data_IF_345403103554
#
_entry.id   IF_345403103554
#
_cell.length_a   1.000
_cell.length_b   1.000
_cell.length_c   1.000
_cell.angle_alpha   90.00
_cell.angle_beta   90.00
_cell.angle_gamma   90.00
#
_symmetry.space_group_name_H-M   'P 1'
#
loop_
_entity.id
_entity.type
_entity.pdbx_description
1 polymer ?
#
# COMPACT_ATOMS: atom_id res chain seq x y z
N UNK A 1 -0.99 36.88 -10.81
CA UNK A 1 -1.22 35.36 -11.06
C UNK A 1 -1.11 34.26 -10.43
N UNK A 2 0.19 33.86 -10.07
CA UNK A 2 0.70 32.70 -9.32
C UNK A 2 0.42 32.81 -7.67
N UNK A 3 0.37 33.93 -7.66
CA UNK A 3 0.47 34.50 -6.07
C UNK A 3 -1.11 34.96 -5.40
N UNK A 4 -2.46 35.18 -6.24
CA UNK A 4 -3.08 34.99 -6.66
C UNK A 4 -3.79 33.24 -6.13
N UNK A 5 -3.09 32.85 -7.14
CA UNK A 5 -3.78 31.42 -7.10
C UNK A 5 -3.28 30.85 -5.24
N UNK A 6 -2.08 31.00 -5.44
CA UNK A 6 -1.51 30.71 -3.59
C UNK A 6 -2.50 30.99 -2.75
N UNK A 7 -2.70 32.46 -2.76
CA UNK A 7 -3.53 32.95 -1.87
C UNK A 7 -4.76 32.49 -1.64
N UNK A 8 -5.32 32.13 -2.71
CA UNK A 8 -6.76 31.39 -3.02
C UNK A 8 -6.96 29.98 -2.62
N UNK A 9 -5.75 28.91 -2.66
CA UNK A 9 -5.53 27.94 -1.96
C UNK A 9 -5.19 28.00 -0.55
N UNK A 10 -4.40 28.82 0.60
CA UNK A 10 -4.74 29.11 1.77
C UNK A 10 -5.92 29.21 2.19
N UNK A 11 -6.46 30.24 1.78
CA UNK A 11 -7.78 30.69 2.13
C UNK A 11 -8.59 29.49 1.96
N UNK A 12 -8.62 28.70 0.49
CA UNK A 12 -9.82 27.99 0.56
C UNK A 12 -8.87 26.30 1.46
N UNK A 13 -8.18 26.24 1.99
CA UNK A 13 -7.54 25.26 3.04
C UNK A 13 -7.79 26.00 4.49
N UNK A 14 -7.71 26.82 4.86
CA UNK A 14 -8.19 27.21 6.12
C UNK A 14 -9.95 27.40 6.41
N UNK A 15 -10.71 27.72 5.13
CA UNK A 15 -12.45 27.67 4.93
C UNK A 15 -12.54 25.97 5.21
N UNK A 16 -11.97 25.29 4.80
CA UNK A 16 -11.78 23.42 4.78
C UNK A 16 -11.39 22.79 6.09
N UNK A 17 -10.77 22.98 6.73
CA UNK A 17 -10.01 22.82 8.11
C UNK A 17 -11.02 24.06 8.96
N UNK A 18 -11.43 24.61 8.84
CA UNK A 18 -12.91 25.57 9.62
C UNK A 18 -11.77 26.64 10.99
N UNK A 19 -10.71 26.80 10.57
CA UNK A 19 -9.98 27.67 10.44
C UNK A 19 -10.85 29.14 10.53
N UNK A 20 -11.65 29.37 9.34
CA UNK A 20 -12.00 30.91 9.43
C UNK A 20 -12.79 30.21 8.39
N UNK A 21 -14.15 31.19 8.50
CA UNK A 21 -15.56 31.18 7.49
C UNK A 21 -15.13 31.30 6.34
N UNK A 22 -16.12 30.73 5.41
CA UNK A 22 -16.36 31.44 4.05
C UNK A 22 -16.23 32.67 3.76
N UNK A 23 -17.02 33.27 3.75
CA UNK A 23 -17.50 34.90 4.09
C UNK A 23 -16.17 35.58 4.48
N UNK A 24 -15.45 35.46 5.48
CA UNK A 24 -14.26 35.86 6.01
C UNK A 24 -12.99 35.87 4.88
N UNK A 25 -13.08 34.70 4.42
CA UNK A 25 -12.24 34.19 3.29
C UNK A 25 -12.35 35.05 1.67
N UNK A 26 -13.36 34.80 1.77
CA UNK A 26 -13.80 35.80 0.31
C UNK A 26 -12.98 37.18 0.54
N UNK A 27 -13.65 37.74 1.46
CA UNK A 27 -13.36 39.45 1.51
C UNK A 27 -11.78 39.48 2.17
N UNK A 28 -11.13 38.49 2.41
CA UNK A 28 -9.69 38.32 2.89
C UNK A 28 -8.95 38.39 1.37
N UNK A 29 -9.68 37.78 -0.08
CA UNK A 29 -8.56 37.20 -1.62
C UNK A 29 -9.42 38.53 -1.86
N UNK A 30 -10.66 39.20 -1.91
CA UNK A 30 -11.57 40.73 -2.32
C UNK A 30 -9.72 41.47 -2.11
N UNK A 31 -9.47 41.84 -0.61
CA UNK A 31 -8.66 42.42 -0.50
C UNK A 31 -7.25 42.61 -1.05
N UNK A 32 -6.77 41.17 -1.79
CA UNK A 32 -6.01 41.11 -2.79
C UNK A 32 -5.93 41.36 -4.04
N UNK A 33 -6.93 41.99 -4.29
CA UNK A 33 -7.56 42.02 -5.93
C UNK A 33 -8.08 41.11 -6.79
N UNK A 34 -8.46 39.83 -5.70
CA UNK A 34 -9.62 39.31 -6.53
C UNK A 34 -10.72 39.05 -6.48
N UNK A 35 -11.31 38.94 -7.88
CA UNK A 35 -13.27 39.13 -7.84
C UNK A 35 -13.83 38.44 -6.78
N UNK A 36 -14.66 38.93 -5.49
CA UNK A 36 -15.58 38.03 -4.81
C UNK A 36 -16.09 36.78 -5.66
N UNK A 37 -16.48 36.97 -6.54
CA UNK A 37 -17.41 35.75 -7.41
C UNK A 37 -16.27 34.59 -7.96
N UNK A 38 -14.95 35.35 -8.47
CA UNK A 38 -13.95 34.55 -8.52
C UNK A 38 -13.21 33.58 -7.16
N UNK A 39 -12.93 34.49 -6.33
CA UNK A 39 -12.56 34.12 -4.80
C UNK A 39 -13.83 32.79 -4.32
N UNK A 40 -14.74 33.16 -4.58
CA UNK A 40 -15.69 31.57 -4.20
C UNK A 40 -15.90 30.49 -5.25
N UNK A 41 -15.63 31.09 -6.22
CA UNK A 41 -15.55 30.24 -7.23
C UNK A 41 -14.06 29.08 -7.03
N UNK A 42 -13.31 29.05 -6.45
CA UNK A 42 -11.86 28.53 -5.66
C UNK A 42 -11.99 27.94 -4.84
N UNK A 43 -12.86 28.71 -3.64
CA UNK A 43 -12.87 27.78 -2.70
C UNK A 43 -14.11 26.91 -2.61
N UNK A 44 -14.87 26.63 -3.26
CA UNK A 44 -15.87 26.21 -3.84
C UNK A 44 -15.38 24.76 -4.39
N UNK A 45 -14.62 25.07 -5.67
CA UNK A 45 -13.61 24.20 -6.57
C UNK A 45 -12.96 23.08 -5.60
N UNK A 46 -12.36 23.84 -4.82
CA UNK A 46 -10.90 23.41 -3.97
C UNK A 46 -12.18 22.06 -2.88
N UNK A 47 -13.21 22.53 -2.37
CA UNK A 47 -13.82 21.80 -1.95
C UNK A 47 -14.38 20.69 -2.45
N UNK A 48 -14.70 20.84 -4.18
CA UNK A 48 -15.10 19.60 -4.43
C UNK A 48 -13.86 18.39 -5.14
N UNK A 49 -12.65 19.04 -5.44
CA UNK A 49 -11.17 18.95 -5.55
C UNK A 49 -11.06 17.38 -4.70
N UNK A 50 -11.28 18.21 -3.58
CA UNK A 50 -11.05 17.38 -1.94
C UNK A 50 -11.66 15.99 -1.86
N UNK A 51 -13.17 16.24 -2.59
CA UNK A 51 -14.02 15.06 -2.14
C UNK A 51 -14.26 14.39 -3.33
N UNK A 52 -13.35 14.69 -4.52
CA UNK A 52 -13.46 13.99 -5.70
C UNK A 52 -15.30 13.76 -6.53
N UNK A 53 -15.47 15.18 -6.00
CA UNK A 53 -17.26 15.43 -6.49
C UNK A 53 -17.00 16.48 -7.88
N UNK A 54 -17.62 15.89 -9.16
CA UNK A 54 -17.83 16.40 -10.26
C UNK A 54 -17.93 18.35 -9.89
N UNK A 55 -17.12 19.01 -10.29
CA UNK A 55 -17.38 20.57 -10.18
C UNK A 55 -17.69 21.28 -11.80
N UNK A 56 -18.67 22.26 -12.18
CA UNK A 56 -18.97 22.75 -13.57
C UNK A 56 -18.48 23.65 -13.54
N UNK A 57 -17.42 24.31 -13.11
CA UNK A 57 -17.00 25.83 -12.93
C UNK A 57 -15.72 25.95 -13.15
N UNK A 58 -15.37 27.03 -13.79
CA UNK A 58 -13.81 27.39 -14.62
C UNK A 58 -12.60 27.43 -13.78
N UNK A 59 -12.80 26.38 -12.93
CA UNK A 59 -10.98 26.61 -12.57
C UNK A 59 -9.88 26.07 -13.44
N UNK A 60 -8.93 27.57 -13.49
CA UNK A 60 -7.71 27.73 -14.16
C UNK A 60 -6.84 26.34 -14.09
N UNK A 61 -6.15 25.90 -15.13
CA UNK A 61 -5.27 24.70 -15.14
C UNK A 61 -4.35 24.82 -13.69
N UNK A 62 -3.52 26.32 -13.92
CA UNK A 62 -2.73 26.52 -13.31
C UNK A 62 -2.91 26.49 -11.44
N UNK A 63 -4.79 26.35 -11.19
CA UNK A 63 -4.97 26.51 -9.98
C UNK A 63 -5.69 25.02 -9.66
N UNK A 64 -5.96 24.23 -10.80
CA UNK A 64 -5.73 22.34 -10.18
C UNK A 64 -4.77 21.91 -10.42
N UNK A 65 -3.53 22.59 -10.98
CA UNK A 65 -1.89 22.04 -10.55
C UNK A 65 -1.23 21.92 -9.47
N UNK A 66 -1.46 23.49 -9.23
CA UNK A 66 -1.03 24.04 -7.99
C UNK A 66 -1.86 23.27 -6.58
N UNK A 67 -3.49 22.66 -6.86
CA UNK A 67 -3.81 22.01 -6.00
C UNK A 67 -3.36 20.70 -5.88
N UNK A 68 -2.92 19.92 -7.40
CA UNK A 68 -2.64 18.46 -7.05
C UNK A 68 -0.72 18.49 -6.63
N UNK A 69 -0.11 19.55 -7.07
CA UNK A 69 1.26 19.95 -6.51
C UNK A 69 1.21 19.91 -5.07
N UNK A 70 0.15 20.68 -3.93
CA UNK A 70 0.31 20.73 -2.52
C UNK A 70 -0.39 19.24 -1.88
N UNK A 71 -1.02 18.74 -3.08
CA UNK A 71 -1.76 17.32 -1.85
C UNK A 71 -0.59 16.57 -2.98
N UNK A 72 0.19 16.34 -3.61
CA UNK A 72 1.25 15.42 -3.24
C UNK A 72 2.65 15.37 -3.06
N UNK A 73 2.69 17.04 -2.65
CA UNK A 73 4.17 17.19 -1.65
C UNK A 73 3.44 16.91 -0.26
N UNK A 74 1.98 17.08 0.12
CA UNK A 74 1.81 16.17 1.38
C UNK A 74 1.68 14.53 1.62
N UNK A 75 1.81 14.36 0.67
CA UNK A 75 2.15 12.66 0.47
C UNK A 75 0.10 12.22 0.61
N UNK A 76 -0.41 12.83 0.32
CA UNK A 76 -1.77 12.67 0.33
C UNK A 76 -2.60 11.71 -0.89
N UNK A 77 -2.11 10.85 -1.00
CA UNK A 77 -2.30 9.81 -1.99
C UNK A 77 -4.16 9.70 -2.13
N UNK A 78 -4.67 9.48 -1.06
CA UNK A 78 -6.16 9.66 -1.46
C UNK A 78 -6.95 10.80 -1.84
N UNK A 79 -6.22 12.03 -1.26
CA UNK A 79 -6.47 13.10 -1.66
C UNK A 79 -6.13 13.37 -2.97
N UNK A 80 -4.85 13.09 -3.36
CA UNK A 80 -4.73 13.48 -5.42
C UNK A 80 -5.52 12.73 -5.85
N UNK A 81 -5.85 10.90 -5.85
CA UNK A 81 -7.12 10.15 -6.52
C UNK A 81 -8.58 10.93 -6.57
N UNK A 82 -8.93 11.73 -5.57
CA UNK A 82 -10.31 11.87 -5.29
C UNK A 82 -9.96 13.37 -6.11
N UNK A 83 -9.02 14.06 -5.94
CA UNK A 83 -8.84 15.48 -6.92
C UNK A 83 -9.04 15.29 -8.27
N UNK A 84 -8.00 13.49 -8.87
CA UNK A 84 -8.01 13.61 -10.31
C UNK A 84 -8.91 13.18 -10.78
N UNK A 85 -9.79 12.52 -10.11
CA UNK A 85 -11.71 12.30 -10.40
C UNK A 85 -12.25 13.31 -10.38
N UNK A 86 -12.43 14.45 -9.52
CA UNK A 86 -13.10 15.44 -9.85
C UNK A 86 -12.58 16.53 -11.14
N UNK A 87 -11.23 16.62 -11.47
CA UNK A 87 -10.92 17.06 -12.58
C UNK A 87 -11.48 16.33 -13.63
N UNK A 88 -10.78 14.99 -13.96
CA UNK A 88 -11.24 14.35 -14.82
C UNK A 88 -13.12 14.14 -15.34
N UNK A 89 -13.89 14.10 -14.67
CA UNK A 89 -15.04 14.57 -14.54
C UNK A 89 -15.81 16.19 -15.41
N UNK A 90 -14.56 16.80 -14.83
CA UNK A 90 -14.89 18.60 -15.32
C UNK A 90 -14.28 18.40 -16.75
N UNK A 91 -13.30 17.84 -16.96
CA UNK A 91 -12.59 17.52 -18.83
C UNK A 91 -13.58 17.16 -19.77
N UNK A 92 -14.36 16.24 -19.01
CA UNK A 92 -15.54 15.66 -19.63
C UNK A 92 -16.55 16.50 -19.87
N UNK A 93 -17.04 16.99 -18.98
CA UNK A 93 -18.06 17.87 -18.84
C UNK A 93 -17.91 19.00 -19.63
N UNK A 94 -16.95 19.77 -19.77
CA UNK A 94 -16.54 20.90 -20.65
C UNK A 94 -16.69 20.28 -22.10
N UNK A 95 -15.93 19.17 -22.47
CA UNK A 95 -15.75 18.76 -23.81
C UNK A 95 -16.84 17.95 -24.54
N UNK A 96 -18.16 17.58 -23.31
CA UNK A 96 -19.39 17.54 -23.62
C UNK A 96 -19.92 18.89 -24.13
N UNK A 97 -20.16 19.56 -23.23
CA UNK A 97 -20.99 20.89 -23.51
C UNK A 97 -20.08 21.58 -24.64
N UNK A 98 -19.16 21.35 -25.28
CA UNK A 98 -18.30 22.28 -26.23
C UNK A 98 -18.86 21.25 -27.52
N UNK A 99 -18.98 20.28 -27.09
CA UNK A 99 -19.60 19.15 -28.67
C UNK A 99 -20.74 19.27 -28.89
N UNK A 100 -21.79 20.10 -27.78
CA UNK A 100 -22.78 20.04 -28.41
C UNK A 100 -23.09 21.74 -28.71
N UNK A 101 -22.73 22.14 -28.51
CA UNK A 101 -22.61 23.71 -29.16
C UNK A 101 -21.54 23.64 -30.39
N UNK A 102 -20.78 22.96 -31.09
CA UNK A 102 -20.27 23.03 -32.08
C UNK A 102 -20.43 21.79 -33.13
N UNK A 103 -21.23 21.06 -32.60
CA UNK A 103 -21.00 19.63 -33.75
C UNK A 103 -20.18 18.71 -33.45
N UNK A 104 -19.17 19.06 -32.85
CA UNK A 104 -18.11 18.11 -32.53
C UNK A 104 -17.16 18.03 -31.00
N UNK A 105 -16.67 17.34 -30.62
CA UNK A 105 -16.33 16.77 -29.18
C UNK A 105 -15.11 17.14 -29.31
N UNK A 106 -14.20 18.75 -28.78
CA UNK A 106 -13.12 19.16 -28.41
C UNK A 106 -12.37 18.27 -27.42
N UNK A 107 -11.34 18.14 -27.56
CA UNK A 107 -10.22 17.77 -26.33
C UNK A 107 -9.75 18.84 -26.36
N UNK A 108 -9.54 19.04 -24.48
CA UNK A 108 -8.79 19.30 -23.61
C UNK A 108 -7.33 19.23 -23.33
N UNK A 109 -6.42 19.37 -24.47
CA UNK A 109 -5.13 19.11 -24.80
C UNK A 109 -4.22 19.25 -23.40
N UNK A 110 -4.50 20.49 -23.18
CA UNK A 110 -4.02 20.80 -21.71
C UNK A 110 -3.80 20.40 -20.27
N UNK A 111 -5.50 20.28 -19.84
CA UNK A 111 -6.05 19.31 -18.77
C UNK A 111 -5.56 18.08 -18.87
N UNK A 112 -6.19 17.35 -20.09
CA UNK A 112 -5.61 15.82 -20.62
C UNK A 112 -4.17 15.56 -19.75
N UNK A 113 -3.51 16.43 -20.31
CA UNK A 113 -1.83 16.24 -20.09
C UNK A 113 -1.92 16.80 -18.61
N UNK A 114 -2.39 17.63 -18.29
CA UNK A 114 -2.17 18.09 -16.73
C UNK A 114 -2.61 16.54 -15.76
N UNK A 115 -3.45 16.08 -15.96
CA UNK A 115 -4.22 15.34 -15.44
C UNK A 115 -3.24 13.96 -15.46
N UNK A 116 -2.94 13.27 -16.89
CA UNK A 116 -1.85 12.33 -16.80
C UNK A 116 -0.93 11.88 -16.55
N UNK A 117 -0.45 13.57 -16.29
CA UNK A 117 0.54 13.93 -15.68
C UNK A 117 0.53 12.97 -13.97
N UNK A 118 -0.41 13.81 -13.77
CA UNK A 118 -0.69 13.96 -12.24
C UNK A 118 -1.32 12.25 -11.63
N UNK A 119 -1.70 11.66 -12.66
CA UNK A 119 -2.58 10.29 -12.53
C UNK A 119 -0.99 9.34 -12.57
N UNK A 120 0.10 9.28 -13.20
CA UNK A 120 1.29 8.82 -12.96
C UNK A 120 1.80 8.81 -11.81
N UNK A 121 1.99 10.23 -11.30
CA UNK A 121 2.51 10.35 -9.93
C UNK A 121 1.19 9.59 -8.87
N UNK A 122 0.13 9.41 -9.00
CA UNK A 122 -0.70 8.90 -7.97
C UNK A 122 -0.63 7.70 -7.87
N UNK A 123 -0.47 7.00 -9.23
CA UNK A 123 0.19 5.34 -9.41
C UNK A 123 1.60 4.93 -8.48
N UNK A 124 2.16 5.70 -8.76
CA UNK A 124 3.45 5.65 -7.99
C UNK A 124 3.37 6.06 -6.59
N UNK A 125 2.73 6.54 -6.48
CA UNK A 125 2.81 7.29 -4.43
C UNK A 125 1.87 5.82 -4.16
N UNK A 126 0.63 5.63 -4.53
CA UNK A 126 -0.10 4.29 -4.29
C UNK A 126 1.23 3.22 -3.98
N UNK A 127 1.43 3.10 -5.31
CA UNK A 127 2.04 2.05 -5.30
C UNK A 127 3.42 1.59 -3.96
N UNK A 128 3.87 3.14 -4.04
CA UNK A 128 5.15 2.94 -3.08
C UNK A 128 4.29 2.67 -1.62
N UNK A 129 3.32 3.72 -1.21
CA UNK A 129 2.73 3.39 0.28
C UNK A 129 2.07 1.44 0.08
N UNK A 130 1.43 1.23 -0.87
CA UNK A 130 1.46 -0.38 -0.05
C UNK A 130 2.54 -1.07 -0.26
N UNK A 131 3.75 -1.05 -1.16
CA UNK A 131 5.01 -1.90 -0.89
C UNK A 131 5.66 -1.38 0.94
N UNK A 132 5.29 -0.39 1.09
CA UNK A 132 5.81 0.01 2.68
C UNK A 132 4.66 -0.21 3.27
N UNK A 133 3.53 -0.20 3.33
CA UNK A 133 2.65 -1.16 4.44
C UNK A 133 3.08 -2.87 4.11
N UNK A 134 3.24 -3.11 2.98
CA UNK A 134 3.71 -4.54 3.23
C UNK A 134 4.57 -4.79 3.80
N UNK A 135 6.05 -4.31 3.15
CA UNK A 135 6.80 -4.52 4.03
C UNK A 135 7.09 -4.12 5.40
N UNK A 136 6.29 -3.34 5.92
CA UNK A 136 6.26 -3.34 7.84
C UNK A 136 5.25 -4.05 8.22
N UNK A 137 4.80 -4.69 7.77
CA UNK A 137 3.94 -5.77 7.91
C UNK A 137 4.29 -7.20 7.38
N UNK A 138 4.91 -7.57 7.20
CA UNK A 138 5.36 -8.85 6.99
C UNK A 138 5.90 -9.31 8.02
N UNK A 139 5.63 -11.02 7.93
CA UNK A 139 6.43 -11.82 8.85
C UNK A 139 8.01 -11.92 8.98
N UNK A 140 8.55 -11.74 8.13
CA UNK A 140 9.85 -11.73 7.73
C UNK A 140 10.40 -10.44 8.51
N UNK A 141 9.82 -8.97 8.22
CA UNK A 141 10.48 -8.17 8.83
C UNK A 141 10.15 -8.70 10.56
N UNK A 142 9.23 -9.17 10.68
CA UNK A 142 8.58 -8.90 12.40
C UNK A 142 9.97 -10.22 13.07
N UNK A 143 9.93 -11.11 12.16
CA UNK A 143 11.11 -12.12 12.83
C UNK A 143 12.90 -11.76 12.46
N UNK A 144 13.02 -11.03 11.29
CA UNK A 144 14.72 -10.19 11.30
C UNK A 144 14.57 -9.51 12.47
N UNK A 145 13.57 -8.89 13.23
CA UNK A 145 13.53 -7.33 13.81
C UNK A 145 13.57 -8.28 15.55
N UNK A 146 12.85 -9.61 15.68
CA UNK A 146 13.16 -10.15 16.94
C UNK A 146 14.33 -10.50 17.04
N UNK A 147 15.05 -11.57 15.94
CA UNK A 147 15.92 -12.15 15.95
C UNK A 147 17.52 -11.13 16.16
N UNK A 148 17.18 -9.90 15.32
CA UNK A 148 17.99 -8.61 16.00
C UNK A 148 18.30 -8.49 17.56
N UNK A 149 17.32 -8.74 17.56
CA UNK A 149 16.88 -8.35 18.97
C UNK A 149 17.54 -8.85 20.29
N UNK A 150 17.23 -9.89 19.65
CA UNK A 150 17.89 -11.31 20.38
C UNK A 150 19.79 -11.11 20.29
N UNK A 151 19.86 -11.19 19.77
CA UNK A 151 21.01 -10.70 19.69
C UNK A 151 22.00 -9.92 20.20
N UNK A 152 21.14 -8.81 19.96
CA UNK A 152 21.84 -7.70 20.89
C UNK A 152 21.45 -7.77 22.47
N UNK A 153 20.22 -8.52 22.75
CA UNK A 153 20.17 -9.10 24.63
C UNK A 153 20.82 -9.97 24.65
N UNK A 154 21.96 -11.06 23.57
CA UNK A 154 22.90 -11.82 24.28
C UNK A 154 23.97 -11.52 24.46
N UNK A 155 24.53 -10.09 23.60
CA UNK A 155 25.40 -9.31 23.48
C UNK A 155 26.04 -8.24 25.33
N UNK A 156 24.36 -8.32 25.70
CA UNK A 156 24.30 -7.57 26.95
C UNK A 156 24.48 -8.47 28.41
N UNK A 157 25.08 -7.97 29.24
CA UNK A 157 24.98 -8.86 30.51
C UNK A 157 23.46 -9.38 31.08
N UNK A 158 24.21 -10.24 32.35
CA UNK A 158 22.89 -10.85 32.70
C UNK A 158 22.12 -10.07 33.56
N UNK A 159 22.42 -9.34 34.47
CA UNK A 159 21.85 -7.96 35.24
C UNK A 159 21.04 -7.15 34.33
N UNK A 160 21.78 -6.94 33.45
CA UNK A 160 21.01 -6.13 32.19
C UNK A 160 19.67 -6.48 31.41
N UNK A 161 20.01 -7.96 31.34
CA UNK A 161 18.56 -8.70 30.59
C UNK A 161 17.70 -8.92 32.35
N UNK A 162 18.22 -8.69 33.17
CA UNK A 162 17.07 -9.11 34.17
C UNK A 162 16.32 -8.66 34.31
N UNK A 163 16.83 -6.94 34.48
CA UNK A 163 16.09 -5.89 35.10
C UNK A 163 15.21 -5.73 34.08
N UNK A 164 15.48 -5.68 32.36
CA UNK A 164 14.15 -5.63 31.46
C UNK A 164 13.06 -6.46 31.50
N UNK A 165 13.76 -7.98 31.56
CA UNK A 165 12.63 -8.90 32.20
C UNK A 165 11.77 -8.53 33.57
N UNK A 166 12.28 -8.49 34.35
CA UNK A 166 11.44 -7.70 35.79
C UNK A 166 10.50 -6.52 35.40
N UNK A 167 10.65 -5.84 34.68
CA UNK A 167 10.14 -4.20 34.10
C UNK A 167 9.11 -5.12 32.80
N UNK A 168 9.40 -6.18 32.04
CA UNK A 168 8.50 -6.40 30.96
C UNK A 168 6.85 -6.85 31.22
N UNK A 169 6.13 -6.53 30.30
CA UNK A 169 4.38 -7.48 30.53
C UNK A 169 4.68 -8.86 30.41
N UNK A 170 4.31 -10.00 30.81
CA UNK A 170 4.44 -11.17 31.29
C UNK A 170 3.60 -11.38 29.70
N UNK A 171 2.47 -10.96 29.82
CA UNK A 171 1.56 -11.14 28.05
C UNK A 171 2.09 -10.17 26.53
N UNK A 172 2.76 -11.09 25.81
CA UNK A 172 3.35 -10.38 25.00
C UNK A 172 1.95 -9.60 23.84
N UNK A 173 2.20 -8.67 23.34
CA UNK A 173 1.19 -8.12 22.44
C UNK A 173 1.19 -8.72 20.93
N UNK A 174 -0.49 -8.93 20.48
CA UNK A 174 -0.50 -9.69 19.00
C UNK A 174 -0.82 -8.51 18.26
N UNK A 175 -0.46 -8.98 16.58
CA UNK A 175 -0.32 -8.60 15.91
C UNK A 175 -0.81 -9.54 14.76
N UNK A 176 -1.74 -8.66 13.88
CA UNK A 176 -2.33 -9.63 12.85
C UNK A 176 -1.54 -9.24 11.73
N UNK A 177 -1.28 -10.58 10.81
CA UNK A 177 -0.47 -10.50 9.49
C UNK A 177 -1.45 -11.17 8.97
N UNK A 178 -1.11 -10.78 7.11
CA UNK A 178 -2.17 -11.52 6.15
C UNK A 178 -0.76 -12.17 5.55
N UNK A 179 -0.43 -13.41 5.12
CA UNK A 179 0.03 -14.15 4.41
C UNK A 179 -0.87 -14.98 3.26
N UNK A 180 0.09 -14.99 2.18
CA UNK A 180 -0.18 -15.57 0.89
C UNK A 180 0.38 -17.21 0.93
N UNK A 181 -0.65 -18.33 0.95
CA UNK A 181 -0.10 -19.21 0.65
C UNK A 181 -0.97 -20.64 -0.75
N UNK A 182 0.11 -21.39 -0.96
CA UNK A 182 -0.23 -22.20 -2.19
C UNK A 182 -1.11 -22.96 -1.60
N UNK A 183 -2.28 -23.50 -2.39
CA UNK A 183 -3.43 -24.84 -2.32
C UNK A 183 -2.60 -25.85 -2.92
N UNK A 184 -1.95 -26.90 -1.85
CA UNK A 184 -1.00 -28.31 -2.51
C UNK A 184 -2.20 -28.98 -3.11
N UNK A 185 -1.34 -29.74 -3.93
CA UNK A 185 -2.10 -31.12 -4.50
C UNK A 185 -1.95 -32.23 -3.71
N UNK A 186 -3.27 -32.45 -2.59
CA UNK A 186 -2.38 -33.67 -1.79
C UNK A 186 -2.40 -35.03 -2.23
N UNK A 187 -1.92 -35.49 -3.78
CA UNK A 187 -2.15 -36.44 -3.78
C UNK A 187 -0.31 -36.58 -4.49
N UNK A 188 0.17 -35.28 -4.65
CA UNK A 188 1.34 -35.12 -4.74
C UNK A 188 2.33 -35.60 -3.31
N UNK A 189 1.87 -34.71 -2.24
CA UNK A 189 1.83 -35.08 -0.78
C UNK A 189 2.04 -36.38 -0.68
N UNK A 190 0.86 -37.30 -0.88
CA UNK A 190 0.74 -38.59 -0.72
C UNK A 190 1.49 -39.82 -1.45
N UNK A 191 2.05 -39.47 -2.60
CA UNK A 191 2.63 -40.41 -3.34
C UNK A 191 3.94 -40.02 -3.24
N UNK A 192 4.69 -38.64 -2.94
CA UNK A 192 6.14 -38.67 -1.76
C UNK A 192 6.37 -39.03 -0.60
N UNK A 193 5.20 -39.09 0.00
CA UNK A 193 5.22 -40.12 1.67
C UNK A 193 5.46 -41.34 1.46
N UNK A 194 4.07 -42.01 0.77
CA UNK A 194 4.43 -43.63 -0.15
C UNK A 194 5.36 -43.81 -0.46
N UNK A 195 6.20 -43.09 -1.74
CA UNK A 195 7.55 -43.15 -1.82
C UNK A 195 8.49 -43.44 -0.95
N UNK A 196 8.77 -42.28 0.13
CA UNK A 196 9.89 -42.32 0.95
C UNK A 196 9.54 -43.79 1.96
N UNK A 197 8.73 -44.33 2.18
CA UNK A 197 8.79 -45.33 2.92
C UNK A 197 8.90 -45.34 4.78
N UNK A 198 8.72 -43.72 5.11
CA UNK A 198 8.57 -43.77 6.25
C UNK A 198 10.35 -43.35 6.55
N UNK A 199 11.74 -43.08 5.36
CA UNK A 199 12.59 -42.56 5.54
C UNK A 199 12.57 -41.14 4.90
N UNK A 200 14.05 -40.41 5.55
CA UNK A 200 13.90 -39.47 5.26
C UNK A 200 14.82 -39.18 3.43
N UNK A 201 14.12 -38.67 2.36
CA UNK A 201 14.73 -38.94 0.76
C UNK A 201 16.40 -38.33 1.20
N UNK A 202 16.86 -37.29 2.09
CA UNK A 202 17.96 -36.35 1.88
C UNK A 202 18.83 -37.09 2.66
N UNK A 203 18.74 -37.62 3.77
CA UNK A 203 19.71 -38.07 5.09
C UNK A 203 19.30 -39.71 5.24
N UNK A 204 17.93 -40.39 4.44
CA UNK A 204 18.38 -41.70 4.82
C UNK A 204 17.82 -42.31 6.05
N UNK A 205 18.05 -41.38 6.87
CA UNK A 205 17.29 -41.84 8.79
C UNK A 205 15.63 -41.86 8.52
N UNK A 206 15.23 -42.75 9.45
CA UNK A 206 14.08 -43.12 9.63
C UNK A 206 13.30 -41.76 10.05
N UNK A 207 11.98 -41.95 9.75
CA UNK A 207 11.08 -40.43 10.21
C UNK A 207 11.25 -40.80 11.88
N UNK A 208 11.37 -39.02 12.57
CA UNK A 208 12.05 -38.89 13.71
C UNK A 208 10.75 -39.31 15.05
N UNK A 209 9.62 -39.65 14.65
CA UNK A 209 8.32 -40.12 15.43
C UNK A 209 7.46 -40.33 14.46
N UNK A 210 6.25 -41.00 15.20
CA UNK A 210 4.92 -41.41 14.51
C UNK A 210 3.64 -40.57 14.73
N UNK A 211 3.18 -39.86 13.63
CA UNK A 211 1.73 -38.88 13.98
C UNK A 211 0.93 -39.65 15.10
N UNK A 212 0.55 -38.85 16.11
CA UNK A 212 -0.77 -39.68 16.79
C UNK A 212 -1.81 -40.15 16.86
N UNK A 213 -1.83 -39.28 15.63
CA UNK A 213 -3.53 -39.92 15.09
C UNK A 213 -3.63 -41.20 14.23
N UNK A 214 -2.57 -41.59 13.39
CA UNK A 214 -2.78 -42.83 12.31
C UNK A 214 -1.74 -43.37 12.49
N UNK A 215 -0.12 -43.20 13.54
CA UNK A 215 0.75 -44.28 13.41
C UNK A 215 2.07 -43.42 12.42
N UNK A 216 1.33 -42.75 11.34
CA UNK A 216 2.17 -42.64 10.22
C UNK A 216 3.56 -42.34 10.30
N UNK A 217 4.97 -42.85 9.74
CA UNK A 217 6.00 -42.17 9.87
C UNK A 217 5.62 -40.34 9.66
N UNK A 218 6.24 -39.72 10.39
CA UNK A 218 6.01 -38.39 10.09
C UNK A 218 7.61 -37.47 9.35
N UNK A 219 7.33 -37.25 8.11
CA UNK A 219 8.22 -36.33 7.03
C UNK A 219 7.38 -35.05 6.90
N UNK A 220 7.87 -34.24 6.46
CA UNK A 220 7.86 -32.75 5.58
C UNK A 220 8.04 -33.18 3.80
N UNK A 221 6.66 -32.79 3.03
CA UNK A 221 7.36 -32.78 1.98
C UNK A 221 7.79 -31.47 1.36
N UNK A 222 8.90 -31.54 1.10
CA UNK A 222 9.25 -29.73 0.30
C UNK A 222 9.37 -29.91 -1.23
N UNK A 223 9.17 -29.01 -1.61
CA UNK A 223 9.30 -28.42 -3.43
C UNK A 223 10.57 -28.33 -3.33
N UNK A 224 11.57 -29.08 -4.67
CA UNK A 224 12.89 -28.31 -4.91
C UNK A 224 13.64 -27.48 -5.33
N UNK A 225 12.43 -26.87 -5.88
CA UNK A 225 12.55 -26.05 -6.82
C UNK A 225 10.71 -25.50 -5.88
N UNK A 226 10.68 -24.35 -5.09
CA UNK A 226 9.78 -23.92 -4.01
C UNK A 226 9.04 -23.55 -5.11
N UNK A 227 7.91 -23.32 -4.58
CA UNK A 227 6.51 -23.31 -5.39
C UNK A 227 6.37 -21.61 -5.64
N UNK A 228 7.03 -20.97 -4.64
CA UNK A 228 7.29 -19.22 -4.71
C UNK A 228 8.09 -19.14 -5.73
N UNK A 229 9.12 -19.87 -6.26
CA UNK A 229 10.29 -19.43 -6.92
C UNK A 229 9.78 -20.23 -8.91
N UNK A 230 8.03 -20.17 -9.04
CA UNK A 230 7.66 -21.01 -9.99
C UNK A 230 8.03 -22.30 -10.17
N UNK A 231 8.23 -23.11 -9.13
CA UNK A 231 8.20 -24.42 -8.77
C UNK A 231 6.92 -25.11 -9.31
N UNK A 232 6.66 -26.13 -9.83
CA UNK A 232 5.61 -27.18 -10.22
C UNK A 232 4.97 -27.77 -8.88
N UNK A 233 4.23 -28.41 -8.59
CA UNK A 233 3.67 -28.72 -7.72
C UNK A 233 3.36 -30.59 -8.30
N UNK A 234 4.35 -31.09 -8.03
CA UNK A 234 4.77 -32.44 -9.01
C UNK A 234 5.37 -32.97 -8.20
N UNK A 235 5.17 -34.86 -8.48
CA UNK A 235 6.23 -35.83 -7.49
C UNK A 235 7.51 -35.82 -7.82
N UNK A 236 8.13 -35.31 -9.11
CA UNK A 236 9.44 -34.95 -9.64
C UNK A 236 9.98 -33.70 -9.06
N UNK A 237 9.16 -33.03 -8.74
CA UNK A 237 10.18 -31.59 -8.31
C UNK A 237 9.53 -31.26 -6.32
N UNK A 238 9.28 -32.87 -5.48
CA UNK A 238 8.99 -32.95 -4.08
C UNK A 238 9.80 -34.09 -3.86
N UNK A 239 9.99 -33.55 -2.26
CA UNK A 239 10.87 -34.56 -1.65
C UNK A 239 10.79 -35.16 -0.26
N UNK A 240 10.77 -36.16 0.25
CA UNK A 240 9.59 -36.02 1.85
C UNK A 240 11.11 -36.00 2.94
N UNK A 241 11.19 -35.37 3.63
CA UNK A 241 12.38 -34.73 5.01
C UNK A 241 12.34 -35.06 5.92
N UNK A 242 12.58 -35.24 6.74
CA UNK A 242 13.04 -35.11 8.40
C UNK A 242 13.30 -33.36 8.70
N UNK A 243 12.11 -33.27 9.87
CA UNK A 243 12.38 -32.04 9.82
C UNK A 243 13.77 -30.75 9.99
N UNK A 244 15.16 -32.05 10.15
CA UNK A 244 16.03 -31.36 10.12
C UNK A 244 16.53 -30.77 9.15
N UNK A 245 16.61 -31.92 8.32
CA UNK A 245 16.87 -31.49 6.61
C UNK A 245 15.94 -30.54 5.90
N UNK A 246 14.47 -30.44 6.18
CA UNK A 246 13.89 -29.65 5.88
C UNK A 246 14.05 -28.08 6.22
N UNK A 247 14.82 -28.28 7.41
CA UNK A 247 15.00 -26.63 7.84
C UNK A 247 16.32 -26.66 7.19
N UNK A 248 17.34 -27.84 6.97
CA UNK A 248 18.38 -26.97 6.42
C UNK A 248 18.54 -26.62 4.77
N UNK A 249 16.93 -27.47 4.35
CA UNK A 249 16.81 -26.72 2.90
C UNK A 249 16.88 -25.31 2.63
N UNK A 250 15.96 -25.03 3.60
CA UNK A 250 15.06 -23.81 3.69
C UNK A 250 16.29 -22.88 4.57
N UNK A 251 17.47 -22.72 5.32
CA UNK A 251 18.00 -21.85 6.09
C UNK A 251 19.57 -22.20 6.21
N UNK A 252 20.21 -23.27 5.39
CA UNK A 252 21.52 -23.91 5.70
C UNK A 252 21.98 -24.61 6.94
#
# INVERSE_FOLDING_TARGET
MIDEIEAAFEMSRAVHEKRIKRSQAIRHLASKNINEGSAAVFIDGFRKLRRGELYKMALSNDAVELFLKRTHEARDAQGLRLALVAFHGNIDYYESVEAKRKGARPTLHSARALHARYDAIAAVLEATLVAETERKSSLATLESDFERNVRKSLRDSAETREARLRAAAKKPAKVKISIEAFVRNPDVVAAVLIRAGGRCEKCGNLAPFRRRVDGSPFLEVHHIQRLADGGEDSIDNAEALCPNCHRRAHYG
#
